data_IF_353552750608
#
_entry.id   IF_353552750608
#
_cell.length_a   1.000
_cell.length_b   1.000
_cell.length_c   1.000
_cell.angle_alpha   90.00
_cell.angle_beta   90.00
_cell.angle_gamma   90.00
#
_symmetry.space_group_name_H-M   'P 1'
#
loop_
_entity.id
_entity.type
_entity.pdbx_description
1 polymer ?
#
# COMPACT_ATOMS: atom_id res chain seq x y z
N UNK A 1 -10.41 -22.38 6.88
CA UNK A 1 -8.95 -22.05 6.25
C UNK A 1 -9.11 -20.86 5.94
N UNK A 2 -7.97 -20.38 6.21
CA UNK A 2 -7.68 -19.02 5.63
C UNK A 2 -7.10 -19.35 4.11
N UNK A 3 -8.05 -18.59 3.28
CA UNK A 3 -7.47 -18.42 2.01
C UNK A 3 -6.99 -16.82 2.29
N UNK A 4 -6.01 -17.38 2.78
CA UNK A 4 -4.67 -15.63 2.76
C UNK A 4 -3.47 -15.65 2.30
N UNK A 5 -2.94 -14.72 1.61
CA UNK A 5 -1.86 -14.66 0.74
C UNK A 5 -0.77 -14.93 1.63
N UNK A 6 0.20 -15.78 1.49
CA UNK A 6 1.62 -15.96 2.42
C UNK A 6 2.07 -14.57 2.48
N UNK A 7 3.13 -14.37 3.63
CA UNK A 7 4.06 -13.24 3.50
C UNK A 7 4.91 -12.57 2.81
N UNK A 8 5.23 -13.81 2.00
CA UNK A 8 5.87 -13.73 0.81
C UNK A 8 5.50 -13.50 -0.42
N UNK A 9 4.05 -13.81 -0.70
CA UNK A 9 2.92 -13.81 -2.24
C UNK A 9 2.51 -12.13 -1.73
N UNK A 10 2.42 -11.86 -0.15
CA UNK A 10 2.09 -10.31 -0.20
C UNK A 10 3.12 -9.52 -0.24
N UNK A 11 4.54 -9.37 0.12
CA UNK A 11 5.67 -9.40 -0.08
C UNK A 11 5.60 -8.99 -1.99
N UNK A 12 5.75 -9.97 -2.70
CA UNK A 12 5.97 -10.00 -4.10
C UNK A 12 5.15 -8.81 -4.83
N UNK A 13 3.58 -9.07 -4.03
CA UNK A 13 2.41 -7.99 -4.70
C UNK A 13 2.10 -6.76 -4.79
N UNK A 14 2.64 -6.39 -2.96
CA UNK A 14 3.25 -5.16 -2.65
C UNK A 14 4.77 -4.43 -3.25
N UNK A 15 5.77 -5.02 -3.75
CA UNK A 15 6.91 -5.21 -4.12
C UNK A 15 6.12 -4.63 -6.01
N UNK A 16 5.39 -5.30 -6.45
CA UNK A 16 4.70 -4.80 -8.06
C UNK A 16 4.44 -3.73 -8.17
N UNK A 17 2.97 -3.47 -7.44
CA UNK A 17 2.23 -2.33 -6.53
C UNK A 17 2.76 -0.97 -6.41
N UNK A 18 3.89 -1.44 -5.95
CA UNK A 18 4.91 0.29 -5.74
C UNK A 18 5.69 0.41 -7.03
N UNK A 19 6.26 -0.47 -7.45
CA UNK A 19 7.43 -0.24 -8.64
C UNK A 19 6.46 0.19 -9.82
N UNK A 20 5.15 -0.13 -10.31
CA UNK A 20 4.61 0.78 -11.13
C UNK A 20 3.76 2.00 -10.83
N UNK A 21 3.46 2.16 -9.65
CA UNK A 21 3.00 3.08 -9.44
C UNK A 21 4.07 4.39 -9.01
N UNK A 22 5.16 4.16 -8.90
CA UNK A 22 6.35 4.98 -9.13
C UNK A 22 6.97 5.27 -10.08
N UNK A 23 6.84 3.65 -11.11
CA UNK A 23 7.35 4.56 -12.14
C UNK A 23 6.51 5.44 -13.07
N UNK A 24 5.34 5.65 -12.50
CA UNK A 24 4.59 6.60 -12.90
C UNK A 24 4.76 7.43 -12.62
N UNK A 25 5.22 8.05 -11.23
CA UNK A 25 5.56 9.32 -10.50
C UNK A 25 6.62 9.89 -11.24
N UNK A 26 7.84 8.61 -11.62
CA UNK A 26 8.98 8.96 -12.64
C UNK A 26 8.79 9.87 -13.62
N UNK A 27 7.82 9.21 -14.22
CA UNK A 27 7.11 9.59 -15.71
C UNK A 27 6.80 11.06 -15.90
N UNK A 28 5.76 11.24 -14.79
CA UNK A 28 5.81 12.68 -14.29
C UNK A 28 6.70 13.71 -14.39
N UNK A 29 7.83 13.38 -13.81
CA UNK A 29 8.97 14.05 -12.93
C UNK A 29 9.88 14.02 -14.69
N UNK A 30 9.52 13.14 -15.67
CA UNK A 30 10.12 13.61 -16.96
C UNK A 30 9.77 14.10 -18.06
N UNK A 31 7.78 13.65 -18.03
CA UNK A 31 6.93 14.81 -18.89
C UNK A 31 6.26 15.66 -18.74
N UNK A 32 6.51 15.84 -17.11
CA UNK A 32 5.71 17.36 -16.34
C UNK A 32 3.97 16.97 -16.96
N UNK A 33 3.72 18.25 -16.53
CA UNK A 33 1.59 18.48 -16.94
C UNK A 33 1.43 17.91 -18.02
N UNK A 34 2.50 17.74 -19.12
CA UNK A 34 1.72 17.23 -20.10
C UNK A 34 1.97 15.63 -20.51
N UNK A 35 2.31 14.74 -19.81
CA UNK A 35 1.78 13.50 -19.43
C UNK A 35 0.45 13.05 -19.28
N UNK A 36 0.31 12.39 -21.03
CA UNK A 36 -1.14 11.62 -21.08
C UNK A 36 -1.83 11.33 -19.92
N UNK A 37 -0.89 10.58 -18.94
CA UNK A 37 -1.48 9.72 -18.04
C UNK A 37 -1.27 10.55 -16.50
N UNK A 38 -1.98 10.35 -15.99
CA UNK A 38 -1.48 11.85 -14.41
C UNK A 38 -0.85 10.81 -13.68
N UNK A 39 0.17 10.87 -13.19
CA UNK A 39 0.87 10.28 -11.99
C UNK A 39 0.32 10.35 -10.73
N UNK A 40 -0.57 10.92 -10.57
CA UNK A 40 -1.54 11.10 -9.24
C UNK A 40 -3.67 10.48 -9.86
N UNK A 41 -3.44 9.80 -11.06
CA UNK A 41 -4.19 9.22 -11.08
C UNK A 41 -5.06 8.08 -9.98
N UNK A 42 -6.08 7.98 -9.98
CA UNK A 42 -6.85 7.08 -9.11
C UNK A 42 -6.01 5.27 -9.32
N UNK A 43 -5.61 4.78 -10.37
CA UNK A 43 -5.20 3.51 -10.15
C UNK A 43 -3.89 3.38 -9.97
N UNK A 44 -3.07 4.88 -9.70
CA UNK A 44 -1.64 4.91 -9.62
C UNK A 44 -1.67 5.18 -7.76
N UNK A 45 -2.64 6.00 -7.43
CA UNK A 45 -2.64 5.98 -5.86
C UNK A 45 -3.18 4.38 -5.75
N UNK A 46 -4.19 3.92 -6.32
CA UNK A 46 -4.38 2.88 -5.51
C UNK A 46 -3.34 1.70 -5.07
N UNK A 47 -2.51 1.47 -6.34
CA UNK A 47 -1.25 0.45 -6.27
C UNK A 47 -0.57 0.82 -5.18
N UNK A 48 -0.56 2.41 -4.90
CA UNK A 48 0.34 2.79 -3.39
C UNK A 48 -0.53 2.21 -2.11
N UNK A 49 -2.01 2.22 -2.00
CA UNK A 49 -2.47 2.29 -1.16
C UNK A 49 -2.21 0.77 -0.34
N UNK A 50 -2.55 -0.11 -1.62
CA UNK A 50 -2.55 -1.81 -1.65
C UNK A 50 -1.61 -1.74 -0.87
N UNK A 51 0.01 -1.11 -1.37
CA UNK A 51 0.91 -1.99 -1.02
C UNK A 51 1.32 -1.40 0.50
N UNK A 52 1.07 -0.36 0.44
CA UNK A 52 1.18 -0.05 2.03
C UNK A 52 0.16 -0.70 2.46
N UNK A 53 -0.87 -1.14 2.86
CA UNK A 53 -1.68 -2.56 3.03
C UNK A 53 -1.34 -3.33 3.81
N UNK A 54 -0.75 -3.85 2.55
CA UNK A 54 -0.30 -5.14 2.45
C UNK A 54 1.54 -5.24 3.28
N UNK A 55 1.61 -3.79 3.36
CA UNK A 55 2.94 -3.82 3.88
C UNK A 55 2.83 -3.66 6.17
N UNK A 56 1.29 -3.03 6.48
CA UNK A 56 0.85 -3.17 7.72
C UNK A 56 0.31 -4.72 7.92
N UNK A 57 0.22 -5.01 6.92
CA UNK A 57 -1.19 -6.91 7.09
C UNK A 57 0.09 -7.54 8.08
N UNK A 58 1.09 -7.78 7.19
CA UNK A 58 2.71 -8.09 7.27
C UNK A 58 3.23 -7.86 8.55
N UNK A 59 3.20 -6.03 9.06
CA UNK A 59 4.00 -5.85 10.35
C UNK A 59 2.96 -6.28 11.47
N UNK A 60 1.56 -5.88 11.41
CA UNK A 60 0.94 -6.08 12.34
C UNK A 60 0.49 -7.74 12.35
N UNK A 61 1.52 -8.59 12.07
CA UNK A 61 1.49 -10.09 12.57
C UNK A 61 1.63 -10.21 13.75
N UNK A 62 1.09 -11.26 14.71
CA UNK A 62 1.86 -11.53 15.94
C UNK A 62 3.42 -12.41 15.81
N UNK A 63 4.09 -11.32 16.28
CA UNK A 63 5.29 -12.40 16.18
C UNK A 63 6.64 -11.85 14.93
N UNK A 64 5.94 -10.74 14.63
CA UNK A 64 6.92 -9.74 13.24
C UNK A 64 8.23 -9.05 13.97
N UNK A 65 8.90 -9.62 14.97
CA UNK A 65 9.77 -8.74 16.08
C UNK A 65 9.64 -6.99 16.24
N UNK A 66 8.59 -6.99 15.95
CA UNK A 66 8.32 -5.46 16.10
C UNK A 66 8.48 -4.68 17.03
N UNK A 67 9.29 -3.74 17.56
CA UNK A 67 9.50 -3.11 18.73
C UNK A 67 8.90 -1.86 18.89
N UNK A 68 7.36 -1.87 18.80
CA UNK A 68 7.04 -0.85 18.71
C UNK A 68 6.24 -0.62 20.17
N UNK A 69 6.00 -0.15 20.98
CA UNK A 69 5.11 0.68 21.96
C UNK A 69 3.64 0.59 22.36
N UNK A 70 3.39 0.66 23.03
CA UNK A 70 1.91 0.73 23.01
C UNK A 70 1.26 1.78 22.00
N UNK A 71 1.91 2.96 22.15
CA UNK A 71 0.79 4.02 21.05
C UNK A 71 1.33 3.90 19.79
N UNK A 72 2.80 3.62 19.52
CA UNK A 72 3.23 3.47 18.59
C UNK A 72 2.11 2.36 17.39
N UNK A 73 2.01 1.05 18.51
CA UNK A 73 0.92 0.19 17.49
C UNK A 73 -0.59 0.37 17.28
N UNK A 74 -1.07 1.32 18.52
CA UNK A 74 -2.26 1.99 17.96
C UNK A 74 -2.34 3.15 17.18
N UNK A 75 -1.14 3.78 16.82
CA UNK A 75 -0.78 4.35 15.51
C UNK A 75 -0.90 3.29 13.97
N UNK A 76 -0.21 2.47 14.10
CA UNK A 76 -0.17 1.33 13.21
C UNK A 76 -1.45 0.80 12.79
N UNK A 77 -2.37 0.32 13.57
CA UNK A 77 -3.20 0.05 13.44
C UNK A 77 -4.69 1.03 12.83
N UNK A 78 -4.46 2.18 13.32
CA UNK A 78 -5.51 3.28 12.96
C UNK A 78 -4.90 3.89 11.10
N UNK A 79 -3.61 3.77 10.45
CA UNK A 79 -3.19 3.53 9.52
C UNK A 79 -3.83 2.68 8.71
N UNK A 80 -3.49 1.79 9.09
CA UNK A 80 -3.68 0.17 8.12
C UNK A 80 -5.88 0.77 8.10
N UNK A 81 -6.47 0.72 9.51
CA UNK A 81 -7.74 0.65 9.00
C UNK A 81 -8.01 2.12 8.14
N UNK A 82 -7.17 3.02 8.45
CA UNK A 82 -7.59 3.93 6.95
C UNK A 82 -7.45 4.12 5.69
N UNK A 83 -6.46 3.16 5.43
CA UNK A 83 -5.89 2.62 3.78
C UNK A 83 -6.69 1.20 4.00
N UNK A 84 -6.93 0.20 4.65
CA UNK A 84 -8.64 -0.49 4.31
C UNK A 84 -9.94 0.50 3.87
N UNK A 85 -10.52 1.48 4.78
CA UNK A 85 -11.50 2.05 4.17
C UNK A 85 -11.60 3.07 3.07
N UNK A 86 -10.17 3.26 2.96
CA UNK A 86 -9.45 4.36 1.43
C UNK A 86 -9.97 3.19 0.37
N UNK A 87 -9.51 2.29 0.46
CA UNK A 87 -9.66 1.08 -0.77
C UNK A 87 -10.85 0.75 -0.88
N UNK A 88 -11.61 0.09 0.23
CA UNK A 88 -13.15 -0.42 0.19
C UNK A 88 -14.37 0.88 -0.58
N UNK A 89 -13.95 2.28 0.11
CA UNK A 89 -15.04 3.37 -0.19
C UNK A 89 -14.39 3.50 -2.26
N UNK A 90 -13.72 2.84 -2.62
CA UNK A 90 -13.05 3.02 -4.03
C UNK A 90 -13.82 1.98 -4.71
N UNK A 91 -14.07 0.32 -4.31
CA UNK A 91 -14.43 -0.25 -5.07
C UNK A 91 -16.33 -0.13 -5.57
N UNK A 92 -16.78 1.16 -4.76
CA UNK A 92 -18.25 1.40 -5.15
C UNK A 92 -18.29 2.62 -5.83
#
# INVERSE_FOLDING_TARGET
MHDGLTCEEAAIIAAAQATEATGELLRFIREGAYSERSAFDVEVVGKLAESLKLALDIEGEPGSGSYLDDEEKALLANLRASVANFLEGWVG
#
